data_IF_683081086720
#
_entry.id   IF_683081086720
#
_cell.length_a   1.000
_cell.length_b   1.000
_cell.length_c   1.000
_cell.angle_alpha   90.00
_cell.angle_beta   90.00
_cell.angle_gamma   90.00
#
_symmetry.space_group_name_H-M   'P 1'
#
loop_
_entity.id
_entity.type
_entity.pdbx_description
1 polymer ?
#
# COMPACT_ATOMS: atom_id res chain seq x y z
N UNK A 1 2.89 1.97 14.93
CA UNK A 1 2.77 1.05 14.74
C UNK A 1 3.58 0.09 13.64
N UNK A 2 3.84 -1.05 13.84
CA UNK A 2 4.60 -2.00 13.37
C UNK A 2 4.10 -2.59 12.15
N UNK A 3 4.27 -1.82 10.56
CA UNK A 3 3.21 -3.18 9.98
C UNK A 3 4.41 -4.03 9.10
N UNK A 4 4.16 -5.07 9.76
CA UNK A 4 4.95 -6.36 9.92
C UNK A 4 4.11 -7.18 10.22
N UNK A 5 4.26 -8.67 9.59
CA UNK A 5 3.84 -9.77 10.11
C UNK A 5 4.26 -10.32 11.39
N UNK A 6 2.92 -10.46 12.65
CA UNK A 6 3.28 -10.82 14.26
C UNK A 6 4.18 -12.10 13.82
N UNK A 7 3.75 -12.61 13.08
CA UNK A 7 4.33 -14.19 13.21
C UNK A 7 4.83 -14.93 11.46
N UNK A 8 5.83 -15.75 11.13
CA UNK A 8 6.03 -16.25 9.92
C UNK A 8 6.50 -17.24 10.27
N UNK A 9 6.28 -17.89 9.49
CA UNK A 9 6.86 -19.39 9.23
C UNK A 9 8.51 -19.63 8.68
N UNK A 10 8.57 -18.52 7.47
CA UNK A 10 10.36 -18.52 7.58
C UNK A 10 9.87 -17.14 6.94
N UNK A 11 11.38 -16.13 7.17
CA UNK A 11 11.43 -14.89 7.13
C UNK A 11 11.73 -14.38 5.86
N UNK A 12 12.94 -15.22 5.27
CA UNK A 12 12.99 -14.85 3.75
C UNK A 12 12.10 -15.91 2.42
N UNK A 13 11.77 -15.60 2.13
CA UNK A 13 11.02 -15.45 0.69
C UNK A 13 11.60 -15.48 -1.02
N UNK A 14 10.98 -16.06 -1.74
CA UNK A 14 11.52 -15.88 -3.28
C UNK A 14 10.64 -14.47 -3.82
N UNK A 15 11.26 -13.73 -4.56
CA UNK A 15 10.93 -12.77 -5.20
C UNK A 15 9.44 -12.73 -5.57
N UNK A 16 9.34 -13.90 -6.44
CA UNK A 16 8.17 -13.78 -7.56
C UNK A 16 8.09 -13.13 -8.32
N UNK A 17 6.91 -12.68 -9.03
CA UNK A 17 6.36 -11.96 -9.97
C UNK A 17 5.34 -11.30 -9.89
N UNK A 18 5.48 -9.58 -10.39
CA UNK A 18 4.09 -9.27 -9.95
C UNK A 18 3.11 -8.65 -11.27
N UNK A 19 3.43 -10.11 -11.78
CA UNK A 19 2.48 -10.12 -12.78
C UNK A 19 1.15 -10.10 -12.88
N UNK A 20 -0.22 -9.57 -13.60
CA UNK A 20 -1.73 -9.92 -13.97
C UNK A 20 -2.36 -8.45 -12.93
N UNK A 21 -3.23 -8.45 -12.85
CA UNK A 21 -4.32 -7.44 -12.30
C UNK A 21 -5.09 -8.07 -10.82
N UNK A 22 -5.09 -7.01 -9.81
CA UNK A 22 -6.03 -7.58 -8.98
C UNK A 22 -7.11 -8.42 -8.88
N UNK A 23 -7.39 -9.14 -8.55
CA UNK A 23 -8.38 -10.40 -8.16
C UNK A 23 -9.09 -9.93 -7.24
N UNK A 24 -8.50 -9.27 -6.11
CA UNK A 24 -9.12 -9.16 -4.82
C UNK A 24 -8.65 -8.07 -4.60
N UNK A 25 -9.66 -7.32 -3.45
CA UNK A 25 -9.07 -6.10 -2.96
C UNK A 25 -8.92 -4.78 -3.83
N UNK A 26 -9.78 -5.26 -5.15
CA UNK A 26 -10.03 -4.20 -6.48
C UNK A 26 -11.38 -3.10 -5.84
N UNK A 27 -12.33 -3.49 -5.05
CA UNK A 27 -13.16 -2.73 -4.94
C UNK A 27 -13.55 -2.03 -3.45
N UNK A 28 -13.93 -0.99 -3.02
CA UNK A 28 -14.26 -0.21 -2.03
C UNK A 28 -15.80 -0.45 -1.23
N UNK A 29 -15.10 -1.26 -0.12
CA UNK A 29 -15.70 -2.34 0.78
C UNK A 29 -15.90 -1.72 2.02
N UNK A 30 -15.32 -1.15 2.30
CA UNK A 30 -15.37 -0.52 3.84
C UNK A 30 -15.92 1.19 3.79
N UNK A 31 -15.01 2.01 3.28
CA UNK A 31 -15.46 3.14 3.47
C UNK A 31 -16.08 3.52 2.13
N UNK A 32 -16.64 5.19 1.19
CA UNK A 32 -17.12 5.30 0.32
C UNK A 32 -16.32 5.58 -0.85
N UNK A 33 -15.24 6.19 -0.10
CA UNK A 33 -13.84 6.26 -1.27
C UNK A 33 -12.99 5.62 -0.98
N UNK A 34 -11.90 5.15 -2.24
CA UNK A 34 -10.40 4.74 -1.74
C UNK A 34 -9.78 5.31 -3.10
N UNK A 35 -8.56 4.85 -2.77
CA UNK A 35 -7.20 4.68 -4.04
C UNK A 35 -7.08 3.63 -4.32
N UNK A 36 -6.65 3.84 -5.97
CA UNK A 36 -6.70 2.69 -6.04
C UNK A 36 -5.27 2.85 -7.09
N UNK A 37 -4.77 1.87 -7.21
CA UNK A 37 -3.32 1.71 -7.99
C UNK A 37 -3.56 1.32 -9.39
N UNK A 38 -2.92 2.16 -10.15
CA UNK A 38 -3.03 2.11 -11.39
C UNK A 38 -1.26 1.25 -12.06
N UNK A 39 -0.53 0.91 -11.55
CA UNK A 39 0.56 0.28 -11.50
C UNK A 39 1.20 -0.29 -10.40
N UNK A 40 1.90 -1.82 -11.16
CA UNK A 40 2.69 -2.47 -10.10
C UNK A 40 4.23 -2.11 -9.34
N UNK A 41 3.95 -2.45 -7.90
CA UNK A 41 5.29 -2.25 -7.30
C UNK A 41 4.92 -2.98 -6.04
N UNK A 42 5.96 -2.60 -5.24
CA UNK A 42 6.65 -3.28 -3.89
C UNK A 42 6.63 -1.88 -2.83
N UNK A 43 5.14 -1.85 -2.21
CA UNK A 43 4.96 -0.59 -0.90
C UNK A 43 5.87 -1.20 0.10
N UNK A 44 6.89 -0.79 0.49
CA UNK A 44 7.20 -0.59 2.25
C UNK A 44 6.48 -0.30 3.12
N UNK A 45 6.72 -0.31 3.90
CA UNK A 45 6.11 -0.04 5.16
C UNK A 45 6.36 1.48 5.71
N UNK A 46 7.32 2.67 5.52
CA UNK A 46 7.43 3.49 5.41
C UNK A 46 6.28 3.89 4.63
N UNK A 47 6.15 3.84 3.48
CA UNK A 47 5.22 4.34 2.33
C UNK A 47 4.16 4.37 2.81
N UNK A 48 3.59 3.43 3.13
CA UNK A 48 2.39 3.21 3.41
C UNK A 48 2.21 3.89 5.02
N UNK A 49 2.66 4.46 5.33
CA UNK A 49 2.91 4.87 6.91
C UNK A 49 2.69 6.07 6.74
N UNK A 50 3.73 6.89 5.65
CA UNK A 50 3.93 8.25 4.68
C UNK A 50 2.34 8.72 4.72
N UNK A 51 1.62 7.77 3.65
CA UNK A 51 0.24 7.98 3.14
C UNK A 51 -0.71 8.28 4.15
N UNK A 52 -0.27 7.35 5.02
CA UNK A 52 -2.23 6.72 6.07
C UNK A 52 -1.40 8.46 6.80
N UNK A 53 -0.48 8.97 7.15
CA UNK A 53 -0.40 10.09 7.92
C UNK A 53 -0.61 11.57 7.16
N UNK A 54 -0.40 11.60 5.77
CA UNK A 54 -0.71 12.24 5.09
C UNK A 54 -2.33 12.64 5.03
N UNK A 55 -3.17 11.67 4.81
CA UNK A 55 -4.62 11.38 5.28
C UNK A 55 -4.92 12.04 6.29
N UNK A 56 -4.43 11.33 7.20
CA UNK A 56 -4.79 11.55 8.67
C UNK A 56 -5.15 13.38 9.31
N UNK A 57 -4.03 13.54 8.34
CA UNK A 57 -3.51 15.15 8.94
C UNK A 57 -4.21 16.22 7.80
N UNK A 58 -5.02 15.78 6.51
CA UNK A 58 -5.16 16.77 5.74
C UNK A 58 -6.83 16.42 6.10
N UNK A 59 -7.38 15.08 6.82
CA UNK A 59 -9.11 15.83 7.19
C UNK A 59 -9.19 15.41 8.67
N UNK A 60 -7.85 16.17 8.99
CA UNK A 60 -7.82 16.52 10.72
C UNK A 60 -8.65 15.49 11.85
N UNK A 61 -8.78 14.68 11.71
CA UNK A 61 -8.77 13.21 12.30
C UNK A 61 -10.36 12.90 12.43
N UNK A 62 -10.84 13.47 11.39
CA UNK A 62 -12.39 13.62 11.17
C UNK A 62 -12.54 12.28 9.99
N UNK A 63 -13.46 11.33 10.46
CA UNK A 63 -13.66 10.23 9.27
C UNK A 63 -12.81 9.03 9.77
N UNK A 64 -13.22 7.92 8.84
CA UNK A 64 -12.19 6.96 9.01
C UNK A 64 -11.32 6.61 8.01
N UNK A 65 -10.21 6.05 8.31
CA UNK A 65 -8.89 5.41 7.00
C UNK A 65 -9.08 4.01 7.17
N UNK A 66 -8.93 3.06 6.10
CA UNK A 66 -8.91 1.88 6.11
C UNK A 66 -7.50 2.23 5.24
N UNK A 67 -6.48 1.15 5.77
CA UNK A 67 -5.42 0.81 5.17
C UNK A 67 -5.91 -0.69 4.61
N UNK A 68 -6.21 -0.92 3.37
CA UNK A 68 -6.37 -2.19 2.82
C UNK A 68 -5.46 -3.22 2.51
N UNK A 69 -3.68 -2.45 2.78
CA UNK A 69 -2.62 -3.52 1.98
C UNK A 69 -2.15 -4.03 3.30
N UNK A 70 -1.31 -4.64 3.36
CA UNK A 70 -0.28 -5.19 4.11
C UNK A 70 0.74 -5.76 3.87
N UNK A 71 2.01 -5.36 4.54
CA UNK A 71 3.29 -5.54 3.92
C UNK A 71 3.86 -6.98 4.35
N UNK A 72 3.52 -8.29 4.00
CA UNK A 72 3.31 -9.49 4.01
C UNK A 72 4.60 -10.15 3.48
N UNK A 73 5.39 -9.29 2.46
CA UNK A 73 6.90 -9.94 1.64
C UNK A 73 7.58 -9.98 2.35
N UNK A 74 8.42 -10.52 2.49
CA UNK A 74 9.70 -10.28 3.08
C UNK A 74 11.04 -9.46 1.86
N UNK A 75 11.72 -8.59 2.07
CA UNK A 75 12.72 -8.30 0.88
C UNK A 75 13.80 -7.95 1.39
N UNK A 76 15.11 -8.96 0.61
CA UNK A 76 16.40 -8.86 1.36
C UNK A 76 17.24 -8.67 0.47
N UNK A 77 18.19 -7.57 0.96
CA UNK A 77 19.26 -6.89 0.31
C UNK A 77 20.77 -6.98 0.51
N UNK A 78 22.05 -7.70 -0.05
CA UNK A 78 23.15 -7.84 0.41
C UNK A 78 24.11 -6.24 0.72
N UNK A 79 25.06 -6.17 1.55
CA UNK A 79 25.38 -5.34 1.50
C UNK A 79 26.21 -4.80 0.05
N UNK A 80 26.70 -3.53 -0.08
CA UNK A 80 27.10 -3.32 -1.59
C UNK A 80 28.53 -3.77 -1.70
N UNK A 81 29.30 -3.71 -1.20
CA UNK A 81 30.96 -4.75 -0.64
C UNK A 81 30.49 -6.00 -0.40
N UNK A 82 29.13 -6.52 -0.58
CA UNK A 82 29.33 -7.93 -0.84
C UNK A 82 29.43 -9.03 -2.06
N UNK A 83 30.31 -9.89 -1.91
CA UNK A 83 30.12 -10.62 -3.36
C UNK A 83 29.63 -11.41 -3.43
N UNK A 84 28.79 -11.57 -5.00
CA UNK A 84 28.05 -12.36 -5.17
C UNK A 84 27.93 -13.94 -5.01
N UNK A 85 27.01 -14.53 -4.45
CA UNK A 85 27.14 -15.94 -4.00
C UNK A 85 27.13 -16.03 -2.42
N UNK A 86 27.68 -16.86 -2.11
CA UNK A 86 27.10 -17.31 -0.32
C UNK A 86 25.70 -17.15 -0.01
N UNK A 87 24.77 -17.23 -0.68
CA UNK A 87 23.52 -17.63 0.07
C UNK A 87 22.61 -16.23 -0.34
N UNK A 88 21.42 -16.28 0.16
CA UNK A 88 20.74 -14.75 0.04
C UNK A 88 21.23 -14.06 1.38
N UNK A 89 20.48 -12.68 1.07
CA UNK A 89 21.24 -11.73 1.76
C UNK A 89 20.18 -11.59 3.32
N UNK A 90 20.42 -10.53 3.94
CA UNK A 90 19.71 -10.75 5.54
C UNK A 90 18.94 -9.80 5.25
N UNK A 91 17.69 -9.94 5.46
CA UNK A 91 16.53 -9.30 5.66
C UNK A 91 16.11 -7.78 5.88
N UNK A 92 15.69 -7.22 5.14
CA UNK A 92 16.30 -5.85 5.15
C UNK A 92 14.71 -4.98 5.79
N UNK A 93 13.64 -5.45 4.48
CA UNK A 93 12.39 -4.70 4.85
C UNK A 93 11.06 -5.72 4.39
N UNK A 94 10.36 -5.10 4.71
CA UNK A 94 8.74 -5.89 4.20
C UNK A 94 7.77 -5.26 3.34
N UNK A 95 7.33 -5.84 2.64
CA UNK A 95 6.68 -4.86 1.05
C UNK A 95 5.00 -5.54 0.83
N UNK A 96 4.25 -4.95 0.87
CA UNK A 96 3.22 -4.93 -0.10
C UNK A 96 3.47 -5.37 -1.36
N UNK A 97 2.61 -6.27 -1.64
CA UNK A 97 2.97 -6.54 -3.29
C UNK A 97 1.62 -5.87 -4.31
N UNK A 98 2.07 -4.58 -4.75
CA UNK A 98 0.44 -4.13 -5.22
C UNK A 98 0.51 -4.57 -7.09
N UNK A 99 -0.59 -5.08 -7.23
CA UNK A 99 -0.99 -5.22 -8.61
C UNK A 99 -2.20 -3.69 -8.93
N UNK A 100 -2.26 -3.28 -10.39
CA UNK A 100 -3.01 -2.77 -11.30
C UNK A 100 -4.42 -3.42 -10.59
N UNK A 101 -5.79 -2.20 -10.24
CA UNK A 101 -6.58 -1.96 -9.75
C UNK A 101 -6.60 -2.73 -8.19
N UNK A 102 -5.58 -2.43 -7.29
CA UNK A 102 -5.64 -2.92 -6.30
C UNK A 102 -5.63 -1.47 -5.31
N UNK A 103 -6.91 -1.47 -4.79
CA UNK A 103 -7.48 -0.70 -3.76
C UNK A 103 -6.22 -0.70 -2.40
N UNK A 104 -5.68 0.64 -2.28
CA UNK A 104 -4.70 1.06 -1.51
C UNK A 104 -5.35 1.31 0.05
N UNK A 105 -5.96 2.28 -0.11
CA UNK A 105 -6.69 2.77 1.12
C UNK A 105 -8.03 3.27 0.63
N UNK A 106 -8.95 3.30 1.69
CA UNK A 106 -10.56 3.78 1.65
C UNK A 106 -10.64 4.75 2.88
N UNK A 107 -11.81 5.39 2.37
CA UNK A 107 -11.99 6.56 3.34
C UNK A 107 -13.17 6.66 3.48
N UNK A 108 -13.56 7.17 5.01
CA UNK A 108 -15.46 7.53 4.87
C UNK A 108 -15.64 8.77 6.06
N UNK A 109 -16.48 9.11 6.33
CA UNK A 109 -17.43 10.02 7.29
C UNK A 109 -16.65 12.12 6.80
N UNK A 110 -16.05 11.81 5.79
CA UNK A 110 -15.86 13.25 5.13
C UNK A 110 -16.60 13.12 3.77
N UNK A 111 -16.84 14.66 3.27
CA UNK A 111 -17.19 14.93 1.95
C UNK A 111 -16.27 14.29 0.71
N UNK A 112 -16.59 14.10 -0.16
CA UNK A 112 -16.36 13.97 -1.01
C UNK A 112 -15.04 15.05 -1.64
N UNK A 113 -14.84 16.12 -1.52
CA UNK A 113 -13.90 16.85 -1.76
C UNK A 113 -12.92 16.69 -0.98
N UNK A 114 -13.23 16.67 0.62
CA UNK A 114 -12.15 16.79 1.26
C UNK A 114 -11.41 15.51 1.44
N UNK A 115 -12.34 14.27 0.94
CA UNK A 115 -11.79 12.22 0.36
C UNK A 115 -10.70 12.87 -0.66
N UNK A 116 -11.23 13.59 -1.78
CA UNK A 116 -10.01 13.56 -3.08
C UNK A 116 -9.06 13.88 -2.72
N UNK A 117 -9.19 15.26 -1.91
CA UNK A 117 -7.86 15.96 -1.60
C UNK A 117 -6.89 15.20 -0.93
N UNK A 118 -7.28 14.22 0.17
CA UNK A 118 -6.63 13.84 1.15
C UNK A 118 -5.69 12.99 0.85
N UNK A 119 -6.62 12.31 -0.23
CA UNK A 119 -6.13 10.68 -0.58
C UNK A 119 -5.37 11.58 -1.99
N UNK A 120 -5.73 12.56 -2.64
CA UNK A 120 -4.98 13.02 -3.41
C UNK A 120 -3.27 13.42 -3.34
N UNK A 121 -3.30 13.92 -1.78
CA UNK A 121 -2.22 14.06 -0.86
C UNK A 121 -1.57 12.79 -0.37
N UNK A 122 -2.04 11.61 0.05
CA UNK A 122 -1.43 10.76 0.26
C UNK A 122 -0.78 10.27 -0.91
N UNK A 123 -1.49 9.76 -2.06
CA UNK A 123 -1.03 9.63 -3.49
C UNK A 123 0.89 10.32 -3.94
N UNK A 124 0.73 11.29 -2.91
CA UNK A 124 2.28 12.44 -3.43
C UNK A 124 3.39 11.07 -2.48
N UNK A 125 3.10 10.12 -1.54
CA UNK A 125 4.07 9.84 -1.10
C UNK A 125 4.41 8.62 -1.48
N UNK A 126 3.72 7.81 -2.92
CA UNK A 126 3.51 6.69 -3.32
C UNK A 126 4.41 6.89 -4.52
N UNK A 127 5.02 5.76 -4.71
CA UNK A 127 5.79 5.88 -6.19
C UNK A 127 5.22 5.24 -7.15
N UNK A 128 3.80 5.46 -7.27
CA UNK A 128 3.09 4.78 -8.56
C UNK A 128 2.02 5.38 -8.74
N UNK A 129 1.24 5.66 -10.02
CA UNK A 129 -0.09 6.38 -10.18
C UNK A 129 -0.92 5.87 -9.77
N UNK A 130 -1.81 6.48 -9.16
CA UNK A 130 -3.43 5.93 -8.91
C UNK A 130 -3.97 6.69 -9.19
N UNK A 131 -5.72 6.20 -8.47
CA UNK A 131 -6.62 6.57 -8.99
C UNK A 131 -7.65 7.00 -8.13
N UNK A 132 -8.58 8.13 -7.77
CA UNK A 132 -9.75 8.10 -6.76
C UNK A 132 -10.75 7.89 -7.31
N UNK A 133 -11.11 6.66 -6.12
CA UNK A 133 -12.39 5.88 -6.71
C UNK A 133 -13.60 5.69 -5.86
N UNK A 134 -14.63 5.81 -6.05
CA UNK A 134 -16.06 6.22 -5.15
C UNK A 134 -16.96 4.40 -5.24
N UNK A 135 -17.67 4.26 -4.10
CA UNK A 135 -18.14 2.80 -4.42
C UNK A 135 -19.59 3.02 -4.70
N UNK A 136 -19.90 4.22 -5.30
CA UNK A 136 -21.20 4.44 -5.84
C UNK A 136 -20.82 5.12 -7.11
N UNK A 137 -20.57 4.46 -8.13
CA UNK A 137 -20.58 4.68 -9.55
C UNK A 137 -21.39 5.19 -10.20
N UNK A 138 -21.76 6.40 -10.31
CA UNK A 138 -23.07 6.73 -10.99
C UNK A 138 -22.51 6.17 -12.52
N UNK A 139 -23.34 5.35 -12.67
CA UNK A 139 -23.31 4.87 -14.25
C UNK A 139 -23.66 5.93 -15.04
#
# INVERSE_FOLDING_TARGET
MPLMPARVKYRKMHRGNRAGLASRGNTVAFGEYGLMSLERCWLDTKQIEAARVAINRNMKRRGKVWIRIFPQKSFTKKPLETRMGKGKGPLESWVAVIRPANVLFEVDGVPEALARESLRLAATKLPIRTRFISRHRLS
#
